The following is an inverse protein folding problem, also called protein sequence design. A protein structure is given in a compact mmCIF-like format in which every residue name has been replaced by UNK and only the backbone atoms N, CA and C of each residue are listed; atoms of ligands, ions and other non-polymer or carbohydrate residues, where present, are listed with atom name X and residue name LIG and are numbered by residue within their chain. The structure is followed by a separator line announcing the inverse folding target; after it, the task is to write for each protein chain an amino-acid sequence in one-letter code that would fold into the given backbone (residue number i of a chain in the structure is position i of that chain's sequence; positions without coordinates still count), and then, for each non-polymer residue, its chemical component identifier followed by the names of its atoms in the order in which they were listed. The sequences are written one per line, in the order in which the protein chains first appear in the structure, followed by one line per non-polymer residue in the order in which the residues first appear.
data_IF_176611169678
#
_entry.id   IF_176611169678
#
_cell.length_a   1.000
_cell.length_b   1.000
_cell.length_c   1.000
_cell.angle_alpha   90.00
_cell.angle_beta   90.00
_cell.angle_gamma   90.00
#
_symmetry.space_group_name_H-M   'P 1'
#
loop_
_entity.id
_entity.type
_entity.pdbx_description
1 polymer ?
#
# COMPACT_ATOMS: atom_id res chain seq x y z
N UNK A 1 -1.51 -13.81 16.85
CA UNK A 1 -2.73 -12.88 15.94
C UNK A 1 -2.34 -13.18 14.16
N UNK A 2 -4.12 -12.87 14.01
CA UNK A 2 -3.72 -13.08 12.88
C UNK A 2 -3.49 -11.81 12.15
N UNK A 3 -3.10 -11.98 10.54
CA UNK A 3 -3.45 -10.42 9.65
C UNK A 3 -4.62 -9.50 10.16
N UNK A 4 -4.29 -8.49 9.31
CA UNK A 4 -5.61 -7.13 10.01
C UNK A 4 -6.35 -7.55 8.69
N UNK A 5 -7.66 -7.20 8.53
CA UNK A 5 -8.66 -7.59 7.48
C UNK A 5 -9.92 -6.41 7.35
N UNK A 6 -9.71 -5.86 6.18
CA UNK A 6 -11.14 -5.46 5.73
C UNK A 6 -11.85 -5.86 4.91
N UNK A 7 -12.87 -5.47 4.70
CA UNK A 7 -13.58 -5.44 3.15
C UNK A 7 -14.29 -4.18 2.50
N UNK A 8 -13.94 -4.37 1.30
CA UNK A 8 -14.92 -3.25 0.41
C UNK A 8 -15.45 -3.92 -0.81
N UNK A 9 -16.71 -2.39 -1.08
CA UNK A 9 -17.44 -3.25 -2.08
C UNK A 9 -17.00 -2.34 -3.10
N UNK A 10 -16.55 -2.85 -4.60
CA UNK A 10 -16.12 -2.00 -5.77
C UNK A 10 -17.00 -1.17 -6.00
N UNK A 11 -17.14 0.04 -5.98
CA UNK A 11 -18.21 0.71 -6.23
C UNK A 11 -17.99 1.65 -7.58
N UNK A 12 -19.21 1.95 -8.52
CA UNK A 12 -19.33 2.93 -9.63
C UNK A 12 -17.82 3.37 -10.20
N UNK A 13 -17.60 4.60 -9.52
CA UNK A 13 -16.38 5.66 -9.67
C UNK A 13 -15.05 4.81 -9.90
N UNK A 14 -14.92 3.44 -9.32
CA UNK A 14 -13.24 2.98 -9.41
C UNK A 14 -13.79 2.07 -10.58
N UNK A 15 -14.32 1.95 -11.32
CA UNK A 15 -14.33 1.02 -12.85
C UNK A 15 -14.12 1.47 -13.95
N UNK A 16 -13.45 0.39 -14.83
CA UNK A 16 -13.29 0.51 -16.16
C UNK A 16 -14.35 0.00 -17.08
N UNK A 17 -14.72 1.00 -18.45
CA UNK A 17 -15.60 0.83 -19.16
C UNK A 17 -16.26 -1.24 -19.58
N UNK A 18 -15.48 -2.02 -18.86
CA UNK A 18 -15.44 -3.47 -19.03
C UNK A 18 -15.79 -4.18 -17.72
N UNK A 19 -16.27 -3.37 -16.62
CA UNK A 19 -16.99 -3.01 -15.24
C UNK A 19 -16.10 -3.71 -14.39
N UNK A 20 -14.57 -3.89 -14.81
CA UNK A 20 -13.84 -4.04 -13.50
C UNK A 20 -12.86 -3.23 -13.23
N UNK A 21 -12.53 -3.26 -11.90
CA UNK A 21 -11.83 -1.94 -10.95
C UNK A 21 -10.34 -1.79 -11.46
N UNK A 22 -10.06 -0.42 -12.14
CA UNK A 22 -8.88 0.01 -12.17
C UNK A 22 -7.75 -0.16 -11.35
N UNK A 23 -7.01 -0.46 -11.83
CA UNK A 23 -5.77 -0.66 -11.07
C UNK A 23 -5.59 0.11 -10.12
N UNK A 24 -5.64 1.73 -10.77
CA UNK A 24 -4.97 2.80 -9.49
C UNK A 24 -5.78 2.73 -8.32
N UNK A 25 -7.49 2.37 -8.55
CA UNK A 25 -8.54 2.27 -7.56
C UNK A 25 -8.53 0.85 -6.44
N UNK A 26 -7.63 0.01 -7.47
CA UNK A 26 -7.48 -1.41 -6.56
C UNK A 26 -6.24 -1.08 -5.55
N UNK A 27 -5.29 -0.46 -6.00
CA UNK A 27 -4.19 0.01 -5.26
C UNK A 27 -4.15 1.44 -3.99
N UNK A 28 -5.28 1.56 -4.46
CA UNK A 28 -6.22 2.49 -3.50
C UNK A 28 -6.64 1.75 -2.22
N UNK A 29 -7.72 0.81 -2.39
CA UNK A 29 -8.18 -0.02 -1.79
C UNK A 29 -7.28 -0.97 -0.66
N UNK A 30 -5.95 -1.43 -1.32
CA UNK A 30 -5.07 -2.05 -0.78
C UNK A 30 -4.35 -1.14 0.41
N UNK A 31 -3.97 0.16 -0.38
CA UNK A 31 -3.33 1.17 0.50
C UNK A 31 -4.19 1.50 1.45
N UNK A 32 -5.77 1.35 1.56
CA UNK A 32 -6.38 1.80 2.79
C UNK A 32 -6.72 0.95 3.34
N UNK A 33 -6.38 -0.38 3.13
CA UNK A 33 -6.29 -1.48 4.11
C UNK A 33 -5.14 -1.15 5.30
N UNK A 34 -3.94 -0.91 4.80
CA UNK A 34 -2.83 -0.30 5.38
C UNK A 34 -2.95 0.09 6.92
N UNK A 35 -3.65 1.81 5.83
CA UNK A 35 -4.31 2.87 6.69
C UNK A 35 -5.03 2.54 7.98
N UNK A 36 -5.74 1.49 7.90
CA UNK A 36 -7.00 1.37 8.47
C UNK A 36 -6.31 0.04 9.97
N UNK A 37 -5.24 -0.49 9.10
CA UNK A 37 -4.40 -1.19 10.51
C UNK A 37 -3.36 -0.30 11.14
N UNK A 38 -3.01 1.11 10.34
CA UNK A 38 -2.37 1.84 11.42
C UNK A 38 -3.54 2.70 12.36
N UNK A 39 -4.50 2.77 11.76
CA UNK A 39 -5.44 3.78 12.79
C UNK A 39 -5.71 2.18 13.83
N UNK A 40 -6.12 1.00 13.54
CA UNK A 40 -6.34 -0.01 14.60
C UNK A 40 -5.16 0.02 15.55
N UNK A 41 -4.01 -0.12 15.17
CA UNK A 41 -2.58 0.02 15.82
C UNK A 41 -2.20 1.44 16.98
N UNK A 42 -3.74 1.69 16.73
CA UNK A 42 -3.72 3.62 17.70
C UNK A 42 -2.69 4.62 16.92
N UNK A 43 -2.26 4.51 15.38
CA UNK A 43 -1.57 5.98 15.11
C UNK A 43 -2.73 6.68 14.05
N UNK A 44 -3.06 7.29 14.09
CA UNK A 44 -4.25 7.81 13.86
C UNK A 44 -3.45 8.82 12.59
N UNK A 45 -4.47 9.32 11.42
CA UNK A 45 -3.22 10.38 10.35
C UNK A 45 -3.19 11.42 11.16
N UNK A 46 -3.93 11.67 12.23
CA UNK A 46 -3.71 12.90 12.84
C UNK A 46 -2.46 12.94 13.84
N UNK A 47 -2.11 11.63 14.35
CA UNK A 47 -1.03 11.56 15.13
C UNK A 47 -0.34 12.05 14.37
N UNK A 48 0.08 11.52 13.35
CA UNK A 48 1.40 11.54 12.13
C UNK A 48 1.46 12.72 12.06
N UNK A 49 0.38 14.05 11.69
CA UNK A 49 -0.13 15.03 11.03
C UNK A 49 0.89 16.07 12.08
N UNK A 50 0.58 15.86 13.43
CA UNK A 50 0.82 16.37 14.49
C UNK A 50 2.64 16.19 15.24
N UNK A 51 3.33 15.00 14.73
CA UNK A 51 4.50 14.69 14.62
C UNK A 51 5.58 15.18 13.50
N UNK A 52 4.46 15.56 12.23
CA UNK A 52 5.35 15.93 11.06
C UNK A 52 5.96 14.69 10.96
N UNK A 53 5.80 12.96 10.94
CA UNK A 53 6.27 12.18 10.92
C UNK A 53 5.24 11.46 10.03
N UNK A 54 5.64 10.35 9.06
CA UNK A 54 4.78 9.53 8.38
C UNK A 54 5.55 8.13 7.56
N UNK A 55 4.95 7.22 7.01
CA UNK A 55 5.52 6.17 6.40
C UNK A 55 5.07 6.77 4.18
N UNK A 56 6.45 6.66 4.47
CA UNK A 56 6.64 7.10 2.35
C UNK A 56 6.51 5.97 2.10
N UNK A 57 5.65 6.16 0.77
CA UNK A 57 5.75 4.49 0.29
C UNK A 57 6.95 4.73 -0.64
N UNK A 58 7.63 3.29 -0.70
CA UNK A 58 8.52 3.20 -2.22
C UNK A 58 8.67 2.93 -3.34
N UNK A 59 7.83 1.35 -2.78
CA UNK A 59 7.78 0.55 -3.69
C UNK A 59 6.72 -0.46 -3.90
N UNK A 60 6.00 -1.01 -4.76
CA UNK A 60 4.84 -2.00 -4.90
C UNK A 60 5.02 -3.66 -5.68
N UNK A 61 4.99 -4.60 -5.49
CA UNK A 61 4.83 -5.59 -6.27
C UNK A 61 3.64 -5.87 -6.09
N UNK A 62 3.19 -6.02 -7.33
CA UNK A 62 1.27 -6.58 -7.62
C UNK A 62 1.34 -7.65 -8.53
N UNK A 63 0.86 -8.99 -7.96
CA UNK A 63 0.77 -9.92 -9.05
C UNK A 63 -0.99 -9.72 -9.21
N UNK A 64 -1.58 -9.81 -9.86
CA UNK A 64 -3.07 -9.91 -10.39
C UNK A 64 -3.50 -10.69 -11.03
N UNK A 65 -4.39 -12.02 -10.47
CA UNK A 65 -5.43 -13.16 -11.13
C UNK A 65 -6.33 -12.89 -11.24
N UNK A 66 -7.06 -11.69 -11.14
CA UNK A 66 -8.35 -11.32 -11.60
C UNK A 66 -8.77 -10.13 -11.02
N UNK A 67 -9.09 -9.26 -11.91
CA UNK A 67 -9.64 -8.06 -11.56
C UNK A 67 -10.88 -8.44 -10.98
N UNK A 68 -11.02 -7.73 -9.61
CA UNK A 68 -12.28 -7.61 -9.05
C UNK A 68 -13.87 -6.75 -9.72
N UNK A 69 -14.59 -6.72 -9.80
CA UNK A 69 -15.87 -6.31 -10.45
C UNK A 69 -16.95 -5.44 -9.72
N UNK A 70 -17.73 -4.61 -10.65
CA UNK A 70 -18.32 -3.66 -10.14
C UNK A 70 -19.70 -4.31 -9.51
N UNK A 71 -19.29 -4.10 -7.64
CA UNK A 71 -20.53 -4.40 -6.95
C UNK A 71 -20.01 -5.88 -6.11
N UNK A 72 -18.66 -6.19 -6.25
CA UNK A 72 -18.29 -7.22 -5.96
C UNK A 72 -17.72 -6.59 -4.50
N UNK A 73 -17.96 -7.24 -3.63
CA UNK A 73 -17.42 -7.46 -2.27
C UNK A 73 -15.89 -8.12 -2.49
N UNK A 74 -14.92 -7.68 -1.61
CA UNK A 74 -13.61 -8.07 -1.49
C UNK A 74 -13.04 -7.59 -0.11
N UNK A 75 -12.60 -8.71 0.42
CA UNK A 75 -11.84 -8.84 1.95
C UNK A 75 -10.31 -8.49 1.43
N UNK A 76 -9.85 -7.84 2.24
CA UNK A 76 -8.63 -7.45 1.97
C UNK A 76 -7.91 -7.70 3.20
N UNK A 77 -6.49 -8.70 3.65
CA UNK A 77 -5.84 -8.78 4.45
C UNK A 77 -4.45 -8.33 4.29
N UNK A 78 -4.16 -7.65 5.56
CA UNK A 78 -2.90 -7.15 5.45
C UNK A 78 -1.84 -7.26 6.66
N UNK A 79 -0.84 -7.42 6.86
CA UNK A 79 0.25 -7.43 7.83
C UNK A 79 1.49 -7.06 7.83
N UNK A 80 2.72 -6.91 8.93
CA UNK A 80 3.99 -6.62 8.54
C UNK A 80 4.63 -7.59 8.07
N UNK A 81 5.30 -7.49 7.33
CA UNK A 81 6.67 -8.85 7.11
C UNK A 81 8.11 -7.95 7.51
N UNK A 82 8.15 -6.69 7.92
CA UNK A 82 9.58 -6.75 8.36
C UNK A 82 9.22 -5.38 9.01
N UNK A 83 9.86 -5.00 9.80
CA UNK A 83 10.07 -3.35 10.48
C UNK A 83 11.24 -3.42 11.35
N UNK A 84 12.34 -2.53 10.30
CA UNK A 84 13.88 -2.85 10.99
C UNK A 84 13.97 -1.38 10.44
N UNK A 85 14.23 -0.43 11.47
CA UNK A 85 15.47 0.69 11.93
C UNK A 85 14.39 1.77 11.33
N UNK A 86 14.49 2.46 9.53
CA UNK A 86 13.54 3.19 9.26
C UNK A 86 12.15 2.81 7.98
N UNK A 87 12.92 0.97 7.88
CA UNK A 87 12.17 0.51 6.40
C UNK A 87 11.33 -0.39 7.60
N UNK A 88 10.14 -0.50 6.25
CA UNK A 88 8.87 -1.22 6.96
C UNK A 88 8.66 -2.19 5.43
N UNK A 89 8.20 -3.08 5.26
CA UNK A 89 8.09 -4.24 4.55
C UNK A 89 6.49 -4.54 4.94
N UNK A 90 5.57 -4.64 3.79
CA UNK A 90 3.97 -5.13 4.42
C UNK A 90 3.85 -5.67 2.99
N UNK A 91 3.09 -7.13 3.45
CA UNK A 91 2.49 -7.67 2.34
C UNK A 91 0.51 -7.55 2.74
N UNK A 92 0.00 -8.21 1.45
CA UNK A 92 -1.46 -8.10 1.14
C UNK A 92 -1.92 -9.45 0.50
N UNK A 93 -3.01 -9.19 0.77
CA UNK A 93 -3.59 -10.31 -0.01
C UNK A 93 -5.06 -9.92 -0.36
N UNK A 94 -6.27 -10.27 -1.42
CA UNK A 94 -7.29 -9.82 -1.72
C UNK A 94 -7.93 -11.12 -2.70
N UNK A 95 -9.62 -11.17 -1.47
CA UNK A 95 -10.18 -12.43 -1.97
C UNK A 95 -11.62 -12.14 -2.10
N UNK A 96 -11.94 -12.69 -3.19
CA UNK A 96 -13.31 -12.65 -3.08
C UNK A 96 -14.22 -13.79 -1.43
N UNK A 97 -15.50 -12.81 -1.69
CA UNK A 97 -16.26 -13.62 -0.59
C UNK A 97 -16.28 -15.05 -0.17
N UNK A 98 -15.80 -15.80 -1.52
CA UNK A 98 -15.54 -17.12 -1.39
C UNK A 98 -14.19 -17.62 -0.55
N UNK A 99 -13.45 -16.52 -0.86
CA UNK A 99 -11.96 -16.98 -0.14
C UNK A 99 -10.83 -17.48 -1.93
N UNK A 100 -11.73 -16.98 -2.70
CA UNK A 100 -11.05 -17.11 -4.31
C UNK A 100 -10.01 -15.99 -4.25
N UNK A 101 -8.34 -16.26 -4.66
CA UNK A 101 -7.84 -15.16 -4.64
C UNK A 101 -7.81 -14.27 -5.80
N UNK A 102 -7.68 -12.84 -5.78
CA UNK A 102 -7.79 -12.07 -6.62
C UNK A 102 -6.65 -11.12 -7.05
N UNK A 103 -5.77 -11.32 -5.80
CA UNK A 103 -4.02 -10.31 -6.30
C UNK A 103 -4.09 -11.02 -4.71
N UNK A 104 -2.31 -10.44 -4.73
CA UNK A 104 -1.47 -10.68 -3.99
C UNK A 104 -0.23 -9.22 -3.96
N UNK A 105 -0.25 -8.48 -3.03
CA UNK A 105 0.86 -7.70 -3.29
C UNK A 105 2.15 -7.38 -1.77
N UNK A 106 2.95 -7.13 -2.61
CA UNK A 106 3.97 -6.34 -1.36
C UNK A 106 4.31 -5.26 -0.93
N UNK A 107 4.83 -4.33 -0.58
CA UNK A 107 4.85 -2.79 -0.57
C UNK A 107 6.14 -2.70 0.72
N UNK A 108 6.97 -1.51 0.27
CA UNK A 108 8.51 -1.27 0.87
C UNK A 108 8.00 0.29 1.42
N UNK A 109 8.30 0.68 2.80
CA UNK A 109 8.31 1.81 3.10
C UNK A 109 9.18 2.62 3.46
N UNK A 110 9.98 3.71 3.69
CA UNK A 110 10.18 4.63 4.58
C UNK A 110 9.69 5.35 5.60
N UNK A 111 10.06 5.39 7.45
CA UNK A 111 9.92 6.30 7.90
C UNK A 111 10.42 7.37 7.46
N UNK A 112 10.25 8.83 7.51
CA UNK A 112 10.33 10.08 7.69
C UNK A 112 9.99 11.11 8.70
N UNK A 113 11.12 11.82 8.93
CA UNK A 113 11.13 12.88 9.21
C UNK A 113 10.32 14.07 8.02
N UNK A 114 8.90 14.44 8.10
CA UNK A 114 8.75 15.83 7.28
C UNK A 114 9.08 16.92 6.89
N UNK A 115 9.44 17.31 7.91
CA UNK A 115 9.84 18.82 8.02
C UNK A 115 11.27 18.96 7.83
N UNK A 116 12.13 17.64 7.82
CA UNK A 116 13.65 17.81 7.33
C UNK A 116 13.88 16.67 5.72
N UNK A 117 12.80 16.12 5.74
CA UNK A 117 12.39 14.69 4.74
C UNK A 117 13.66 14.19 4.48
N UNK A 118 14.09 13.15 6.63
CA UNK A 118 15.16 12.97 5.80
C UNK A 118 14.51 11.03 6.71
N UNK A 119 15.07 10.26 6.20
CA UNK A 119 14.65 8.84 7.07
C UNK A 119 15.13 9.11 9.00
N UNK A 120 14.01 9.03 9.65
CA UNK A 120 14.40 8.77 11.00
C UNK A 120 13.43 7.25 11.29
N UNK A 121 13.66 6.95 12.76
CA UNK A 121 13.12 5.58 13.15
C UNK A 121 11.65 5.72 14.06
N UNK A 122 10.75 5.18 13.49
CA UNK A 122 9.77 5.43 14.30
C UNK A 122 9.55 4.72 15.71
N UNK A 123 8.93 4.98 16.94
CA UNK A 123 8.98 4.93 18.21
C UNK A 123 8.46 3.23 18.00
N UNK A 124 9.39 2.98 19.49
CA UNK A 124 9.27 1.12 19.39
C UNK A 124 7.54 0.34 19.62
N UNK A 125 7.16 1.10 20.44
CA UNK A 125 5.85 0.77 21.00
C UNK A 125 5.08 0.88 19.74
N UNK A 126 4.76 1.84 18.53
CA UNK A 126 4.20 1.62 17.63
C UNK A 126 4.62 0.38 16.16
N UNK A 127 5.96 0.19 16.49
CA UNK A 127 6.63 -1.16 15.41
C UNK A 127 5.89 -2.85 16.66
N UNK A 128 5.63 -2.10 17.90
CA UNK A 128 5.29 -3.31 18.49
C UNK A 128 3.97 -3.69 18.24
N UNK A 129 2.90 -2.65 18.10
CA UNK A 129 1.23 -2.39 17.65
C UNK A 129 1.04 -3.48 16.84
N UNK A 130 2.16 -3.16 15.69
CA UNK A 130 0.97 -3.68 14.43
C UNK A 130 1.51 -5.70 14.39
N UNK A 131 1.61 -5.91 15.40
CA UNK A 131 1.80 -7.59 15.42
C UNK A 131 2.67 -8.32 15.00
N UNK A 132 2.68 -9.51 15.18
CA UNK A 132 4.02 -10.63 14.45
C UNK A 132 4.24 -10.30 13.01
N UNK A 133 5.12 -10.02 13.20
CA UNK A 133 5.99 -9.99 11.55
C UNK A 133 5.70 -11.74 10.64
N UNK A 134 4.91 -11.51 9.51
CA UNK A 134 5.11 -12.80 8.78
C UNK A 134 5.43 -13.03 7.88
N UNK A 135 5.46 -13.85 6.64
CA UNK A 135 6.03 -14.30 5.83
C UNK A 135 5.30 -13.17 4.70
N UNK A 136 6.17 -12.82 3.11
CA UNK A 136 5.68 -11.89 2.28
C UNK A 136 4.67 -12.91 1.50
N UNK A 137 3.55 -12.06 0.97
CA UNK A 137 2.82 -12.62 -0.10
C UNK A 137 3.05 -12.97 -1.43
N UNK A 138 4.28 -12.27 -2.10
CA UNK A 138 4.94 -12.73 -3.87
C UNK A 138 6.74 -12.71 -2.88
N UNK A 139 6.76 -14.00 -3.69
CA UNK A 139 8.57 -13.72 -4.18
C UNK A 139 9.17 -12.41 -4.14
N UNK A 140 10.45 -12.55 -3.40
CA UNK A 140 11.38 -11.04 -3.52
C UNK A 140 12.51 -10.89 -4.68
N UNK A 141 11.76 -11.42 -5.67
CA UNK A 141 13.03 -11.87 -6.74
C UNK A 141 12.62 -10.44 -7.89
N UNK A 142 11.81 -8.93 -7.61
CA UNK A 142 11.97 -8.24 -8.53
C UNK A 142 12.88 -7.88 -8.87
N UNK A 143 14.21 -7.76 -9.84
CA UNK A 143 15.26 -7.42 -9.73
C UNK A 143 14.48 -5.98 -11.27
N UNK A 144 14.72 -4.76 -11.01
CA UNK A 144 13.86 -3.46 -11.71
C UNK A 144 15.26 -4.11 -12.56
N UNK A 145 15.27 -4.03 -13.94
CA UNK A 145 15.97 -3.75 -15.20
C UNK A 145 16.97 -2.77 -14.59
N UNK A 146 18.32 -2.79 -15.56
CA UNK A 146 19.66 -1.46 -14.87
C UNK A 146 18.61 -0.64 -16.18
N UNK A 147 19.17 0.97 -15.87
CA UNK A 147 18.53 1.98 -15.95
C UNK A 147 19.16 2.23 -17.57
N UNK A 148 20.33 1.74 -17.44
CA UNK A 148 21.74 2.48 -18.50
C UNK A 148 21.47 2.00 -19.89
N UNK A 149 20.64 1.53 -20.19
CA UNK A 149 20.30 1.26 -21.77
C UNK A 149 18.68 2.01 -22.71
N UNK A 150 18.29 2.47 -21.34
CA UNK A 150 16.86 3.03 -21.97
C UNK A 150 17.13 4.27 -23.15
N UNK A 151 16.17 3.93 -24.23
CA UNK A 151 16.33 5.12 -24.97
C UNK A 151 14.84 5.83 -25.03
N UNK A 152 14.77 7.00 -25.21
CA UNK A 152 13.60 7.98 -24.42
C UNK A 152 12.74 7.80 -25.95
N UNK A 153 11.60 6.99 -25.85
CA UNK A 153 10.67 6.82 -26.96
C UNK A 153 9.53 7.87 -27.23
N UNK A 154 9.49 8.46 -25.96
CA UNK A 154 8.16 9.20 -25.72
C UNK A 154 8.73 10.33 -24.35
N UNK A 155 7.85 11.51 -24.63
CA UNK A 155 8.31 12.64 -23.95
C UNK A 155 6.66 13.12 -23.11
N UNK A 156 6.36 13.70 -21.92
CA UNK A 156 5.23 13.98 -21.98
C UNK A 156 4.79 14.76 -20.82
N UNK A 157 4.58 16.07 -20.78
CA UNK A 157 4.56 16.95 -19.98
C UNK A 157 3.14 16.90 -19.11
N UNK A 158 3.31 16.69 -17.61
CA UNK A 158 2.23 16.39 -16.80
C UNK A 158 2.09 17.85 -15.77
N UNK A 159 0.97 17.98 -15.60
CA UNK A 159 1.07 19.21 -14.30
C UNK A 159 -0.21 18.66 -12.91
N UNK A 160 0.76 18.49 -12.45
CA UNK A 160 0.15 18.01 -10.72
C UNK A 160 -0.77 19.28 -10.75
N UNK A 161 -2.03 18.25 -10.09
CA UNK A 161 -2.80 18.93 -9.66
C UNK A 161 -3.19 18.53 -8.05
N UNK A 162 -4.31 19.12 -7.38
CA UNK A 162 -4.42 18.93 -6.02
C UNK A 162 -4.68 17.52 -5.96
N UNK A 163 -5.37 16.68 -6.48
CA UNK A 163 -5.78 15.86 -6.16
C UNK A 163 -4.29 14.57 -6.58
N UNK A 164 -3.32 15.09 -7.10
CA UNK A 164 -2.22 14.10 -6.91
C UNK A 164 -1.19 14.60 -5.83
N UNK A 165 -1.57 15.25 -4.86
CA UNK A 165 -1.04 15.49 -3.72
C UNK A 165 -1.41 14.66 -2.26
N UNK A 166 -0.64 13.95 -1.71
CA UNK A 166 -0.79 12.96 -0.86
C UNK A 166 -0.94 13.75 0.97
N UNK A 167 -1.04 13.19 1.49
CA UNK A 167 -0.81 14.11 2.80
C UNK A 167 0.36 13.98 3.65
N UNK A 168 1.25 13.68 2.70
CA UNK A 168 2.87 13.35 3.59
C UNK A 168 3.23 15.13 2.71
N UNK A 169 2.67 16.29 2.54
CA UNK A 169 3.34 17.59 2.41
C UNK A 169 2.99 18.32 3.10
#
# INVERSE_FOLDING_TARGET
MSPFNTNFIVDYFNINPDLTVALPRLMSYIQEASLRHTEEAGYSMKWFSDRKEGFVLTHWQVEIEKYPEWNQEIEIKTWPVKLRGVLAERAFTVTDKKGNELALANSNWVYLDLNTRKPTRPIQEMLDSYGPQLPTALPKDLKLPPTDDFKTIDERMYFTTRKDIDTNL
#
